data_IF_326809959891
#
_entry.id   IF_326809959891
#
_cell.length_a   1.000
_cell.length_b   1.000
_cell.length_c   1.000
_cell.angle_alpha   90.00
_cell.angle_beta   90.00
_cell.angle_gamma   90.00
#
_symmetry.space_group_name_H-M   'P 1'
#
loop_
_entity.id
_entity.type
_entity.pdbx_description
1 polymer ?
#
# COMPACT_ATOMS: atom_id res chain seq x y z
N UNK A 1 -13.66 6.12 -11.74
CA UNK A 1 -12.09 6.04 -11.48
C UNK A 1 -11.44 6.34 -12.57
N UNK A 2 -10.08 6.17 -12.33
CA UNK A 2 -8.89 6.59 -13.15
C UNK A 2 -7.66 6.07 -13.13
N UNK A 3 -6.69 6.17 -13.61
CA UNK A 3 -5.30 5.92 -13.28
C UNK A 3 -4.33 6.75 -13.85
N UNK A 4 -3.30 6.85 -12.94
CA UNK A 4 -2.14 7.42 -13.17
C UNK A 4 -0.72 7.23 -13.17
N UNK A 5 -0.24 6.89 -14.56
CA UNK A 5 1.25 6.57 -14.78
C UNK A 5 1.90 7.13 -14.72
N UNK A 6 3.04 6.19 -13.73
CA UNK A 6 4.37 7.26 -13.13
C UNK A 6 5.37 6.04 -13.67
N UNK A 7 6.44 6.53 -13.55
CA UNK A 7 7.69 5.59 -13.55
C UNK A 7 9.32 6.62 -12.73
N UNK A 8 9.94 5.79 -11.61
CA UNK A 8 10.50 6.50 -11.02
C UNK A 8 11.86 5.59 -11.54
N UNK A 9 12.98 6.65 -12.23
CA UNK A 9 14.45 6.86 -12.56
C UNK A 9 15.24 6.74 -11.43
N UNK A 10 16.14 5.80 -11.08
CA UNK A 10 17.14 6.14 -9.92
C UNK A 10 18.12 6.38 -10.87
N UNK A 11 19.36 7.02 -9.90
CA UNK A 11 20.44 7.31 -9.95
C UNK A 11 21.36 6.38 -10.93
N UNK A 12 21.55 5.12 -11.02
CA UNK A 12 21.88 4.06 -11.37
C UNK A 12 21.09 3.81 -13.32
N UNK A 13 20.38 4.32 -13.16
CA UNK A 13 19.49 4.01 -14.72
C UNK A 13 18.12 3.02 -14.13
N UNK A 14 17.93 2.26 -13.40
CA UNK A 14 16.80 1.21 -13.97
C UNK A 14 15.33 2.42 -13.56
N UNK A 15 14.62 1.73 -13.99
CA UNK A 15 13.30 1.97 -14.34
C UNK A 15 12.13 1.14 -13.23
N UNK A 16 11.26 1.97 -12.44
CA UNK A 16 9.86 1.09 -11.62
C UNK A 16 8.63 1.95 -11.98
N UNK A 17 7.91 1.03 -12.41
CA UNK A 17 6.46 1.47 -12.60
C UNK A 17 6.11 1.62 -11.39
N UNK A 18 4.99 2.54 -11.14
CA UNK A 18 4.19 2.99 -10.45
C UNK A 18 2.82 3.53 -10.85
N UNK A 19 1.99 2.94 -10.71
CA UNK A 19 0.60 3.47 -11.16
C UNK A 19 -0.15 3.98 -9.91
N UNK A 20 -0.75 4.62 -9.77
CA UNK A 20 -1.70 5.29 -9.14
C UNK A 20 -3.68 4.91 -9.43
N UNK A 21 -4.28 4.19 -8.72
CA UNK A 21 -5.34 4.40 -9.07
C UNK A 21 -6.04 5.16 -8.16
N UNK A 22 -6.91 6.35 -8.90
CA UNK A 22 -7.75 7.17 -8.34
C UNK A 22 -9.37 7.23 -8.56
N UNK A 23 -9.79 7.67 -7.33
CA UNK A 23 -11.56 8.07 -7.32
C UNK A 23 -11.71 9.28 -7.69
N UNK A 24 -12.69 10.02 -7.97
CA UNK A 24 -13.14 11.37 -7.77
C UNK A 24 -14.29 11.24 -6.41
N UNK A 25 -14.10 11.56 -5.17
CA UNK A 25 -15.24 12.19 -4.41
C UNK A 25 -15.15 13.24 -3.97
N UNK A 26 -16.59 13.87 -4.04
CA UNK A 26 -16.67 15.04 -3.02
C UNK A 26 -16.27 16.25 -4.53
N UNK A 27 -15.79 15.68 -5.69
CA UNK A 27 -15.25 16.69 -6.40
C UNK A 27 -13.21 17.15 -5.99
N UNK A 28 -12.78 15.99 -5.25
CA UNK A 28 -11.08 15.88 -5.43
C UNK A 28 -10.95 14.08 -6.06
N UNK A 29 -10.15 14.32 -6.05
CA UNK A 29 -9.07 12.97 -6.67
C UNK A 29 -8.58 12.34 -5.73
N UNK A 30 -9.02 11.41 -5.27
CA UNK A 30 -8.15 10.65 -4.18
C UNK A 30 -7.57 9.47 -4.61
N UNK A 31 -6.38 9.18 -4.07
CA UNK A 31 -5.66 7.87 -4.25
C UNK A 31 -5.89 6.67 -3.40
N UNK A 32 -6.55 5.92 -4.06
CA UNK A 32 -7.14 4.23 -3.34
C UNK A 32 -6.11 3.10 -3.25
N UNK A 33 -5.59 2.96 -4.47
CA UNK A 33 -4.37 2.17 -4.80
C UNK A 33 -3.27 2.47 -5.23
N UNK A 34 -2.09 1.85 -5.02
CA UNK A 34 -0.61 2.40 -5.88
C UNK A 34 -0.14 0.28 -6.44
N UNK A 35 -0.35 0.62 -7.15
CA UNK A 35 0.65 -0.36 -8.03
C UNK A 35 2.16 -0.15 -8.47
N UNK A 36 2.36 -1.07 -7.96
CA UNK A 36 4.29 -1.00 -8.23
C UNK A 36 5.19 -2.54 -9.25
N UNK A 37 5.27 -2.25 -10.31
CA UNK A 37 5.48 -3.16 -10.61
C UNK A 37 4.75 -4.21 -11.04
N UNK A 38 3.59 -3.95 -11.15
CA UNK A 38 2.20 -4.57 -11.64
C UNK A 38 1.12 -5.26 -9.98
N UNK A 39 2.22 -5.00 -9.07
CA UNK A 39 1.90 -5.45 -7.73
C UNK A 39 0.84 -4.51 -7.40
N UNK A 40 -0.53 -5.06 -7.22
CA UNK A 40 -1.50 -3.82 -6.36
C UNK A 40 -0.90 -3.66 -4.81
N UNK A 41 -0.87 -2.37 -4.14
CA UNK A 41 -0.61 -2.97 -2.66
C UNK A 41 -2.25 -3.05 -2.03
N UNK A 42 -2.69 -2.64 -2.31
CA UNK A 42 -4.45 -3.09 -1.77
C UNK A 42 -4.99 -4.82 -1.26
N UNK A 43 -4.45 -5.31 -2.89
CA UNK A 43 -4.75 -6.72 -3.22
C UNK A 43 -3.17 -7.50 -2.75
N UNK A 44 -2.20 -7.01 -2.08
CA UNK A 44 -1.50 -7.37 -1.36
C UNK A 44 -1.37 -7.82 -0.07
N UNK A 45 -2.05 -6.53 0.10
CA UNK A 45 -1.87 -6.27 1.94
C UNK A 45 -3.49 -6.85 2.19
N UNK A 46 -4.60 -7.00 1.64
CA UNK A 46 -6.07 -8.07 1.66
C UNK A 46 -5.67 -9.57 1.85
N UNK A 47 -4.34 -9.82 0.68
CA UNK A 47 -4.18 -11.22 1.01
C UNK A 47 -3.56 -11.98 2.14
N UNK A 48 -2.91 -10.80 2.53
CA UNK A 48 -1.56 -10.95 3.57
C UNK A 48 -3.14 -10.88 5.35
N UNK A 49 -3.84 -10.03 5.47
CA UNK A 49 -4.45 -9.89 6.56
C UNK A 49 -5.52 -10.86 6.09
N UNK A 50 -6.29 -11.21 5.38
CA UNK A 50 -7.04 -12.49 5.15
C UNK A 50 -6.54 -14.18 5.89
N UNK A 51 -5.03 -14.05 5.20
CA UNK A 51 -4.03 -14.86 6.13
C UNK A 51 -3.57 -15.16 7.36
N UNK A 52 -3.82 -13.90 7.99
CA UNK A 52 -3.73 -13.46 9.64
C UNK A 52 -5.03 -13.95 10.36
N UNK A 53 -5.98 -13.34 9.87
CA UNK A 53 -7.31 -13.41 10.33
C UNK A 53 -7.47 -14.85 10.21
N UNK A 54 -7.91 -15.68 9.43
CA UNK A 54 -7.83 -17.19 9.09
C UNK A 54 -6.74 -18.02 9.97
N UNK A 55 -5.52 -17.86 10.00
CA UNK A 55 -4.89 -18.41 11.00
C UNK A 55 -4.81 -18.10 12.03
N UNK A 56 -5.58 -16.65 12.98
CA UNK A 56 -4.92 -16.13 14.00
C UNK A 56 -6.76 -15.47 14.58
N UNK A 57 -6.32 -14.21 14.57
CA UNK A 57 -8.10 -13.64 15.04
C UNK A 57 -8.05 -11.88 14.08
N UNK A 58 -8.97 -10.99 14.09
CA UNK A 58 -8.98 -9.93 14.08
C UNK A 58 -8.27 -8.79 14.47
N UNK A 59 -8.29 -9.07 16.11
CA UNK A 59 -7.78 -8.81 17.21
C UNK A 59 -5.83 -8.68 17.05
N UNK A 60 -5.75 -9.84 16.46
CA UNK A 60 -4.33 -10.11 16.00
C UNK A 60 -3.54 -9.66 14.74
N UNK A 61 -4.34 -9.11 14.02
CA UNK A 61 -4.53 -8.06 12.96
C UNK A 61 -4.24 -6.65 13.25
N UNK A 62 -4.75 -6.38 14.13
CA UNK A 62 -4.99 -4.94 14.57
C UNK A 62 -3.71 -5.05 15.89
N UNK A 63 -3.13 -5.63 16.54
CA UNK A 63 -2.22 -5.76 17.27
C UNK A 63 -0.63 -5.66 16.42
N UNK A 64 -0.69 -6.25 15.40
CA UNK A 64 0.63 -6.13 14.55
C UNK A 64 0.72 -5.13 13.77
N UNK A 65 -0.52 -4.53 13.41
CA UNK A 65 -0.87 -2.71 13.06
C UNK A 65 -0.14 -2.11 13.68
N UNK A 66 -0.36 -1.81 15.05
CA UNK A 66 -0.08 -0.98 16.14
C UNK A 66 1.28 -1.10 15.94
N UNK A 67 1.72 -2.72 16.12
CA UNK A 67 3.17 -2.56 16.65
C UNK A 67 4.32 -2.27 15.17
N UNK A 68 3.87 -2.66 14.38
CA UNK A 68 4.55 -2.18 13.37
C UNK A 68 4.40 -0.66 12.92
N UNK A 69 3.43 0.57 13.28
CA UNK A 69 3.67 1.96 13.07
C UNK A 69 3.99 1.94 14.44
N UNK A 70 4.61 1.63 15.35
CA UNK A 70 5.21 1.94 15.97
C UNK A 70 6.89 1.68 15.85
N UNK A 71 6.82 0.77 15.21
CA UNK A 71 8.05 0.67 14.65
C UNK A 71 8.70 1.63 13.67
N UNK A 72 7.91 2.11 12.51
CA UNK A 72 8.25 2.95 11.83
C UNK A 72 8.74 3.96 12.42
N UNK A 73 7.83 4.79 13.20
CA UNK A 73 7.72 6.14 13.83
C UNK A 73 8.98 6.03 15.00
N UNK A 74 9.58 4.79 15.42
CA UNK A 74 11.03 4.95 15.82
C UNK A 74 12.44 4.80 15.07
N UNK A 75 12.32 4.24 14.01
CA UNK A 75 13.08 4.30 12.90
C UNK A 75 13.35 5.87 12.37
N UNK A 76 11.77 6.77 12.47
CA UNK A 76 12.63 8.22 11.84
C UNK A 76 12.87 9.37 13.32
N UNK A 77 13.30 8.55 14.28
CA UNK A 77 13.89 9.10 14.80
C UNK A 77 14.98 9.23 15.38
#
# INVERSE_FOLDING_TARGET
YAEVNSRIVTHNGEEFSLNYKVLLKNGEWKVYDVVVENISLVNNYRSQFTRIIANSSYEELVRRMKDKQIEVARERK
#
